data_IF_153702123437
#
_entry.id   IF_153702123437
#
_cell.length_a   1.000
_cell.length_b   1.000
_cell.length_c   1.000
_cell.angle_alpha   90.00
_cell.angle_beta   90.00
_cell.angle_gamma   90.00
#
_symmetry.space_group_name_H-M   'P 1'
#
loop_
_entity.id
_entity.type
_entity.pdbx_description
1 polymer ?
#
# COMPACT_ATOMS: atom_id res chain seq x y z
N UNK A 1 -7.17 -13.10 29.56
CA UNK A 1 -6.09 -11.74 28.96
C UNK A 1 -7.07 -10.32 28.70
N UNK A 2 -6.56 -9.35 28.88
CA UNK A 2 -7.28 -8.02 28.98
C UNK A 2 -7.73 -7.91 27.43
N UNK A 3 -8.80 -6.86 27.67
CA UNK A 3 -9.30 -5.94 26.07
C UNK A 3 -8.29 -4.94 26.09
N UNK A 4 -7.56 -4.49 24.62
CA UNK A 4 -6.76 -3.63 24.68
C UNK A 4 -7.47 -3.59 23.08
N UNK A 5 -6.73 -2.48 22.32
CA UNK A 5 -6.74 -1.48 20.82
C UNK A 5 -5.87 -2.25 20.43
N UNK A 6 -6.06 -2.84 18.71
CA UNK A 6 -5.09 -3.20 17.80
C UNK A 6 -5.04 -2.36 16.50
N UNK A 7 -4.39 -2.40 16.09
CA UNK A 7 -4.29 -2.21 14.41
C UNK A 7 -4.37 -3.78 13.71
N UNK A 8 -4.97 -3.83 12.52
CA UNK A 8 -5.00 -5.18 12.03
C UNK A 8 -5.19 -5.73 10.65
N UNK A 9 -4.16 -6.01 9.73
CA UNK A 9 -4.22 -5.69 8.49
C UNK A 9 -4.63 -7.03 8.01
N UNK A 10 -5.63 -7.19 7.49
CA UNK A 10 -6.05 -8.41 6.85
C UNK A 10 -5.88 -8.21 5.17
N UNK A 11 -4.86 -9.42 4.81
CA UNK A 11 -4.30 -9.37 3.20
C UNK A 11 -4.44 -11.00 2.71
N UNK A 12 -5.51 -10.76 1.24
CA UNK A 12 -6.26 -11.72 0.65
C UNK A 12 -5.11 -12.13 -0.59
N UNK A 13 -4.64 -13.24 -0.83
CA UNK A 13 -3.98 -13.40 -2.43
C UNK A 13 -4.62 -13.60 -3.39
N UNK A 14 -4.97 -12.75 -4.50
CA UNK A 14 -5.83 -12.92 -5.75
C UNK A 14 -5.40 -13.64 -6.27
N UNK A 15 -6.71 -14.23 -6.57
CA UNK A 15 -6.70 -15.29 -7.73
C UNK A 15 -6.58 -16.85 -7.37
N UNK A 16 -6.70 -17.30 -5.87
CA UNK A 16 -6.01 -18.10 -5.54
C UNK A 16 -7.04 -19.16 -5.54
N UNK A 17 -7.94 -18.96 -5.61
CA UNK A 17 -9.26 -19.77 -5.90
C UNK A 17 -9.47 -20.32 -7.82
N UNK A 18 -8.45 -19.73 -8.13
CA UNK A 18 -8.39 -20.41 -9.55
C UNK A 18 -7.12 -21.33 -9.72
N UNK A 19 -6.31 -21.09 -8.94
CA UNK A 19 -4.82 -21.91 -9.02
C UNK A 19 -5.21 -22.97 -8.01
N UNK A 20 -6.26 -23.26 -7.48
CA UNK A 20 -6.75 -23.95 -7.15
C UNK A 20 -7.44 -25.39 -7.66
N UNK A 21 -7.50 -24.97 -8.91
CA UNK A 21 -8.49 -25.90 -9.91
C UNK A 21 -7.54 -27.08 -10.41
N UNK A 22 -6.26 -26.91 -10.16
CA UNK A 22 -5.32 -28.01 -10.24
C UNK A 22 -4.69 -28.45 -9.11
N UNK A 23 -4.96 -28.78 -8.64
CA UNK A 23 -4.53 -29.33 -7.27
C UNK A 23 -2.94 -29.24 -7.11
N UNK A 24 -2.38 -29.96 -7.88
CA UNK A 24 -0.49 -29.96 -7.60
C UNK A 24 0.10 -28.77 -8.41
N UNK A 25 -0.40 -27.84 -9.17
CA UNK A 25 0.19 -26.60 -9.03
C UNK A 25 -0.26 -25.71 -7.93
N UNK A 26 -1.48 -25.75 -7.42
CA UNK A 26 -2.02 -25.14 -6.22
C UNK A 26 -0.90 -25.43 -5.38
N UNK A 27 -1.03 -26.23 -4.88
CA UNK A 27 0.69 -27.06 -3.79
C UNK A 27 1.59 -26.40 -3.98
N UNK A 28 2.23 -26.42 -5.68
CA UNK A 28 3.60 -25.57 -5.75
C UNK A 28 3.30 -24.12 -5.52
N UNK A 29 2.19 -23.70 -6.90
CA UNK A 29 2.34 -21.84 -5.80
C UNK A 29 1.87 -21.79 -4.10
N UNK A 30 1.80 -22.56 -3.50
CA UNK A 30 1.53 -22.15 -1.77
C UNK A 30 3.00 -22.74 -1.18
N UNK A 31 3.39 -23.84 -1.60
CA UNK A 31 5.20 -23.45 -1.36
C UNK A 31 5.95 -22.81 -1.23
N UNK A 32 5.58 -22.50 -2.63
CA UNK A 32 6.87 -21.16 -3.10
C UNK A 32 6.07 -19.74 -2.22
N UNK A 33 5.09 -19.59 -2.57
CA UNK A 33 4.60 -18.66 -1.44
C UNK A 33 5.09 -18.91 0.42
N UNK A 34 5.06 -19.79 1.08
CA UNK A 34 5.49 -20.00 2.01
C UNK A 34 7.00 -19.80 2.56
N UNK A 35 7.31 -20.55 1.75
CA UNK A 35 9.06 -20.41 1.72
C UNK A 35 9.65 -19.07 1.44
N UNK A 36 8.64 -18.57 0.77
CA UNK A 36 9.42 -16.41 0.49
C UNK A 36 8.75 -15.96 2.00
N UNK A 37 7.43 -16.38 2.13
CA UNK A 37 7.33 -15.55 3.11
C UNK A 37 7.96 -15.71 4.36
N UNK A 38 8.54 -16.99 4.46
CA UNK A 38 9.32 -17.12 5.78
C UNK A 38 10.54 -16.62 5.66
N UNK A 39 11.13 -16.98 4.98
CA UNK A 39 12.80 -16.36 4.26
C UNK A 39 12.88 -15.16 4.55
N UNK A 40 12.24 -14.35 4.42
CA UNK A 40 12.19 -12.62 4.26
C UNK A 40 11.24 -12.49 5.89
N UNK A 41 10.31 -13.11 6.40
CA UNK A 41 9.98 -13.17 7.86
C UNK A 41 11.38 -13.54 9.05
N UNK A 42 12.38 -14.40 8.52
CA UNK A 42 13.51 -14.22 9.19
C UNK A 42 14.67 -13.34 8.83
N UNK A 43 14.61 -12.49 7.66
CA UNK A 43 15.45 -11.64 7.33
C UNK A 43 15.20 -10.55 8.21
N UNK A 44 13.67 -10.10 8.11
CA UNK A 44 13.09 -9.22 8.57
C UNK A 44 13.56 -9.11 9.86
N UNK A 45 13.28 -9.85 10.49
CA UNK A 45 13.65 -10.58 12.54
C UNK A 45 15.32 -10.14 12.61
N UNK A 46 16.08 -11.03 11.69
CA UNK A 46 17.54 -10.50 11.83
C UNK A 46 18.12 -9.38 11.64
N UNK A 47 17.68 -8.57 10.48
CA UNK A 47 18.38 -6.45 10.34
C UNK A 47 17.61 -6.24 11.78
N UNK A 48 16.41 -6.40 12.43
CA UNK A 48 15.57 -5.87 13.38
C UNK A 48 16.68 -6.36 14.42
N UNK A 49 17.17 -6.89 14.91
CA UNK A 49 18.07 -7.89 16.14
C UNK A 49 19.51 -6.88 15.89
N UNK A 50 19.84 -7.21 14.97
CA UNK A 50 21.26 -6.10 14.17
C UNK A 50 20.67 -4.71 14.63
N UNK A 51 19.56 -4.01 14.47
CA UNK A 51 19.39 -2.41 14.71
C UNK A 51 19.26 -2.30 16.01
N UNK A 52 18.34 -3.18 16.84
CA UNK A 52 18.30 -2.39 18.29
C UNK A 52 19.31 -3.08 19.15
N UNK A 53 19.77 -4.03 19.41
CA UNK A 53 20.50 -4.69 20.23
C UNK A 53 19.70 -5.23 21.59
N UNK A 54 20.16 -5.86 21.97
CA UNK A 54 19.36 -7.06 22.99
C UNK A 54 18.20 -6.45 24.12
N UNK A 55 18.54 -4.96 23.95
CA UNK A 55 17.45 -4.05 25.47
C UNK A 55 16.36 -3.74 25.20
N UNK A 56 16.25 -3.98 24.04
CA UNK A 56 14.15 -3.07 23.92
C UNK A 56 13.41 -4.02 23.88
N UNK A 57 12.52 -4.24 24.72
CA UNK A 57 11.30 -5.31 24.67
C UNK A 57 10.42 -4.31 23.62
N UNK A 58 10.57 -4.95 22.46
CA UNK A 58 9.38 -4.52 21.63
C UNK A 58 7.89 -5.52 21.25
N UNK A 59 7.04 -4.67 21.07
CA UNK A 59 5.44 -5.23 20.74
C UNK A 59 5.75 -6.26 19.57
N UNK A 60 5.61 -7.54 19.85
CA UNK A 60 5.54 -8.36 18.84
C UNK A 60 4.44 -8.05 17.68
N UNK A 61 4.43 -8.15 15.99
CA UNK A 61 3.70 -8.50 15.28
C UNK A 61 2.98 -9.47 15.48
N UNK A 62 1.52 -10.18 16.14
CA UNK A 62 1.10 -11.56 15.75
C UNK A 62 0.53 -11.89 14.71
N UNK A 63 0.92 -12.75 14.24
CA UNK A 63 0.59 -13.42 12.73
C UNK A 63 -0.25 -14.71 13.00
N UNK A 64 -1.10 -14.96 11.88
CA UNK A 64 -2.16 -15.89 11.24
C UNK A 64 -1.94 -15.94 10.25
N UNK A 65 -1.65 -17.01 9.44
CA UNK A 65 -1.87 -17.50 8.05
C UNK A 65 -2.59 -18.56 8.08
N UNK A 66 -3.77 -18.42 7.05
CA UNK A 66 -4.66 -19.25 6.71
C UNK A 66 -5.12 -19.18 5.22
N UNK A 67 -4.82 -20.40 4.85
CA UNK A 67 -4.79 -20.69 3.15
C UNK A 67 -4.21 -19.20 2.60
N UNK A 68 -4.71 -18.63 1.57
CA UNK A 68 -4.66 -17.11 0.97
C UNK A 68 -4.69 -15.99 1.89
N UNK A 69 -4.95 -15.93 2.90
CA UNK A 69 -5.08 -14.82 3.81
C UNK A 69 -3.89 -15.08 5.06
N UNK A 70 -3.50 -13.95 5.03
CA UNK A 70 -3.00 -12.98 6.41
C UNK A 70 -3.32 -12.16 6.57
N UNK A 71 -3.13 -12.45 8.32
CA UNK A 71 -3.83 -11.38 9.62
C UNK A 71 -2.75 -10.96 10.20
N UNK A 72 -2.11 -9.65 10.13
CA UNK A 72 -1.12 -9.45 11.20
C UNK A 72 -1.91 -8.42 12.12
N UNK A 73 -1.41 -8.60 13.30
CA UNK A 73 -1.84 -7.75 14.45
C UNK A 73 -0.88 -6.89 15.16
N UNK A 74 -0.84 -5.16 15.35
CA UNK A 74 0.22 -4.69 16.74
C UNK A 74 -0.99 -3.73 17.18
N UNK A 75 0.02 -3.33 18.04
CA UNK A 75 -0.25 -2.07 18.91
C UNK A 75 0.45 -0.82 18.31
N UNK A 76 1.37 -1.17 17.90
CA UNK A 76 2.52 -0.22 16.74
C UNK A 76 1.93 -0.31 15.00
N UNK A 77 1.20 0.57 14.85
CA UNK A 77 0.65 1.69 13.17
C UNK A 77 2.07 1.29 12.94
N UNK A 78 2.74 1.69 12.76
CA UNK A 78 4.14 2.12 12.02
C UNK A 78 4.87 0.86 11.71
N UNK A 79 5.02 -0.24 12.61
CA UNK A 79 6.01 -1.81 12.98
C UNK A 79 4.58 -2.11 12.07
N UNK A 80 3.25 -2.49 12.20
CA UNK A 80 2.64 -3.32 11.16
C UNK A 80 2.67 -2.70 9.52
N UNK A 81 2.73 -1.36 9.20
CA UNK A 81 2.33 -0.60 8.15
C UNK A 81 3.48 -1.12 6.86
N UNK A 82 5.00 -1.18 7.94
CA UNK A 82 6.26 -1.97 7.60
C UNK A 82 6.11 -2.83 7.57
N UNK A 83 5.55 -4.04 8.34
CA UNK A 83 5.67 -5.33 7.98
C UNK A 83 4.77 -5.41 6.82
N UNK A 84 3.57 -5.03 6.54
CA UNK A 84 2.70 -5.01 5.90
C UNK A 84 3.32 -4.93 3.95
N UNK A 85 4.07 -3.32 4.38
CA UNK A 85 5.01 -3.21 2.55
C UNK A 85 6.19 -4.47 2.88
N UNK A 86 6.54 -4.58 3.72
CA UNK A 86 7.87 -5.80 3.51
C UNK A 86 7.23 -7.66 2.68
N UNK A 87 5.95 -7.54 3.64
CA UNK A 87 5.18 -8.83 2.69
C UNK A 87 4.93 -8.39 1.22
N UNK A 88 4.29 -7.67 1.36
CA UNK A 88 3.81 -7.30 -0.42
C UNK A 88 5.12 -6.97 -1.32
N UNK A 89 6.15 -6.47 -0.80
CA UNK A 89 7.59 -6.18 -1.92
C UNK A 89 8.10 -7.86 -2.03
N UNK A 90 8.62 -8.55 -0.98
CA UNK A 90 8.24 -9.68 -1.03
C UNK A 90 7.65 -11.11 -2.03
N UNK A 91 7.03 -10.97 -2.13
CA UNK A 91 6.12 -11.71 -2.95
C UNK A 91 5.37 -11.02 -3.97
N UNK A 92 5.42 -10.03 -4.44
CA UNK A 92 5.14 -9.22 -5.49
C UNK A 92 5.68 -9.76 -6.91
N UNK A 93 7.48 -10.15 -6.22
CA UNK A 93 8.67 -10.14 -7.35
C UNK A 93 8.20 -11.54 -7.84
N UNK A 94 7.52 -12.52 -7.15
CA UNK A 94 6.94 -13.73 -7.34
C UNK A 94 5.68 -13.70 -8.00
N UNK A 95 4.89 -12.83 -8.22
CA UNK A 95 3.78 -12.85 -8.84
C UNK A 95 2.92 -13.19 -8.20
N UNK A 96 2.59 -12.96 -7.32
CA UNK A 96 1.58 -12.81 -5.56
C UNK A 96 1.09 -11.47 -5.82
N UNK A 97 -0.56 -11.52 -6.17
CA UNK A 97 -1.30 -9.89 -5.87
C UNK A 97 -1.87 -10.31 -4.59
N UNK A 98 -1.90 -8.80 -4.18
CA UNK A 98 -2.84 -8.55 -2.97
C UNK A 98 -3.97 -7.92 -2.86
N UNK A 99 -5.06 -8.51 -2.14
CA UNK A 99 -5.93 -6.76 -1.81
C UNK A 99 -5.85 -7.38 -0.34
N UNK A 100 -6.30 -5.86 0.32
CA UNK A 100 -6.96 -6.23 2.26
C UNK A 100 -7.41 -5.13 2.41
N UNK A 101 -7.53 -4.91 3.75
CA UNK A 101 -7.65 -3.93 4.55
C UNK A 101 -7.10 -3.54 5.91
N UNK A 102 -6.51 -2.46 6.40
CA UNK A 102 -6.04 -2.07 7.51
C UNK A 102 -7.16 -1.65 8.48
N UNK A 103 -7.70 -2.47 9.42
CA UNK A 103 -8.54 -1.88 10.89
C UNK A 103 -7.71 -1.36 12.08
N UNK A 104 -8.51 -0.80 13.11
CA UNK A 104 -8.39 -0.46 14.52
C UNK A 104 -9.55 -0.51 15.18
N UNK A 105 -9.42 -1.79 16.17
CA UNK A 105 -10.41 -1.35 17.21
C UNK A 105 -10.06 -2.22 18.48
N UNK A 106 -10.70 -2.41 19.34
CA UNK A 106 -10.61 -3.55 20.52
C UNK A 106 -10.48 -4.80 19.92
N UNK A 107 -9.65 -5.32 20.88
CA UNK A 107 -9.18 -6.92 20.67
C UNK A 107 -9.34 -7.81 22.20
N UNK A 108 -9.77 -8.52 21.94
CA UNK A 108 -9.50 -10.16 23.10
C UNK A 108 -8.95 -11.29 21.83
N UNK A 109 -8.42 -11.96 22.55
CA UNK A 109 -8.02 -13.26 21.35
C UNK A 109 -6.95 -14.22 22.95
N UNK A 110 -6.68 -15.12 22.23
CA UNK A 110 -5.94 -16.31 22.59
C UNK A 110 -5.88 -16.98 21.61
N UNK A 111 -4.59 -16.62 21.15
CA UNK A 111 -4.09 -17.52 19.92
C UNK A 111 -2.95 -18.64 20.49
N UNK A 112 -3.42 -19.71 20.20
CA UNK A 112 -2.74 -21.12 20.74
C UNK A 112 -2.00 -21.90 19.54
N UNK A 113 -0.87 -22.76 19.66
CA UNK A 113 -0.72 -23.53 18.50
C UNK A 113 -2.13 -24.15 17.99
N UNK A 114 -2.77 -24.66 18.53
CA UNK A 114 -3.86 -25.47 18.40
C UNK A 114 -5.38 -25.16 18.20
N UNK A 115 -5.09 -23.57 18.66
CA UNK A 115 -6.38 -23.22 18.09
C UNK A 115 -6.30 -21.55 18.57
N UNK A 116 -7.66 -20.75 17.68
CA UNK A 116 -7.47 -19.45 17.49
C UNK A 116 -8.97 -18.93 17.89
N UNK A 117 -8.74 -18.60 19.17
CA UNK A 117 -10.12 -17.52 19.69
C UNK A 117 -9.94 -16.11 20.05
N UNK A 118 -10.56 -15.37 19.19
CA UNK A 118 -10.92 -14.06 19.07
C UNK A 118 -12.07 -13.32 18.91
N UNK A 119 -12.30 -12.29 19.30
CA UNK A 119 -13.16 -10.84 18.86
C UNK A 119 -12.23 -9.81 18.73
N UNK A 120 -12.17 -8.72 17.42
CA UNK A 120 -11.83 -8.13 16.85
C UNK A 120 -11.85 -7.14 16.42
N UNK A 121 -12.84 -5.92 16.63
CA UNK A 121 -13.15 -5.00 15.75
C UNK A 121 -12.48 -4.61 14.66
N UNK A 122 -11.18 -4.46 14.69
CA UNK A 122 -10.04 -4.10 13.80
C UNK A 122 -9.89 -5.33 12.73
N UNK A 123 -9.69 -6.33 12.95
CA UNK A 123 -10.69 -7.20 11.88
C UNK A 123 -11.79 -7.74 11.21
N UNK A 124 -12.80 -7.13 11.79
CA UNK A 124 -13.89 -6.89 11.25
C UNK A 124 -14.15 -5.85 10.16
N UNK A 125 -13.24 -4.83 10.17
CA UNK A 125 -13.54 -3.81 9.33
C UNK A 125 -12.38 -4.02 8.42
N UNK A 126 -11.17 -4.54 8.82
CA UNK A 126 -10.05 -4.71 8.11
C UNK A 126 -10.75 -5.78 6.63
N UNK A 127 -11.55 -7.13 6.66
CA UNK A 127 -11.98 -7.70 5.77
C UNK A 127 -13.28 -6.96 5.27
N UNK A 128 -13.98 -6.48 5.88
CA UNK A 128 -15.03 -5.61 5.33
C UNK A 128 -14.41 -4.26 4.13
N UNK A 129 -13.25 -3.69 4.43
CA UNK A 129 -12.59 -3.04 3.35
C UNK A 129 -12.09 -3.77 2.19
N UNK A 130 -11.78 -4.87 2.34
CA UNK A 130 -11.16 -5.98 1.47
C UNK A 130 -12.33 -6.43 0.63
N UNK A 131 -13.39 -6.85 1.18
CA UNK A 131 -14.50 -7.67 0.06
C UNK A 131 -15.74 -6.54 -0.51
N UNK A 132 -15.51 -5.17 0.50
CA UNK A 132 -16.56 -4.08 -0.26
C UNK A 132 -15.99 -2.99 -0.94
N UNK A 133 -14.14 -2.61 -0.87
CA UNK A 133 -13.63 -1.62 -1.46
C UNK A 133 -12.38 -1.50 -1.81
N UNK A 134 -11.72 -2.86 -1.81
CA UNK A 134 -10.67 -3.00 -2.28
C UNK A 134 -10.27 -4.17 -3.54
N UNK A 135 -11.66 -3.02 -4.28
CA UNK A 135 -11.87 -3.71 -5.78
C UNK A 135 -10.62 -3.91 -6.74
N UNK A 136 -9.60 -3.24 -6.49
CA UNK A 136 -8.04 -3.21 -7.06
C UNK A 136 -6.70 -3.81 -6.14
N UNK A 137 -5.79 -4.50 -6.79
CA UNK A 137 -5.09 -4.81 -6.50
C UNK A 137 -3.98 -4.27 -5.14
N UNK A 138 -4.73 -3.80 -4.18
CA UNK A 138 -4.63 -2.94 -3.29
C UNK A 138 -4.36 -2.99 -1.36
N UNK A 139 -4.01 -2.56 -0.36
CA UNK A 139 -4.42 -2.78 1.20
C UNK A 139 -4.42 -1.30 1.78
N UNK A 140 -6.28 -1.13 1.39
CA UNK A 140 -6.01 0.07 1.95
C UNK A 140 -6.39 0.51 3.62
N UNK A 141 -6.78 1.50 3.95
CA UNK A 141 -6.39 2.08 5.22
C UNK A 141 -7.59 1.84 5.73
N UNK A 142 -8.31 2.08 6.50
CA UNK A 142 -9.60 3.10 7.62
C UNK A 142 -9.56 4.08 7.86
N UNK A 143 -10.65 4.64 8.15
CA UNK A 143 -9.95 5.90 8.52
C UNK A 143 -10.08 6.52 10.11
N UNK A 144 -10.36 5.14 11.09
CA UNK A 144 -10.06 5.16 11.76
C UNK A 144 -8.44 5.01 12.08
N UNK A 145 -8.01 4.03 11.29
CA UNK A 145 -6.47 3.87 11.31
C UNK A 145 -5.80 4.99 11.03
N UNK A 146 -6.12 5.56 9.53
CA UNK A 146 -5.66 7.41 9.21
C UNK A 146 -5.51 8.56 10.39
N UNK A 147 -6.57 8.29 11.06
CA UNK A 147 -6.89 9.05 12.51
C UNK A 147 -5.82 8.79 13.71
N UNK A 148 -5.82 7.38 13.70
CA UNK A 148 -4.93 6.96 15.00
C UNK A 148 -3.29 7.60 14.09
N UNK A 149 -2.65 7.64 13.03
CA UNK A 149 -1.89 7.62 12.49
C UNK A 149 -1.58 9.41 12.74
N UNK A 150 -2.53 10.31 12.14
CA UNK A 150 -2.18 11.23 12.65
C UNK A 150 -2.55 11.90 13.70
N UNK A 151 -3.08 11.70 14.73
CA UNK A 151 -2.78 12.16 16.19
C UNK A 151 -1.25 11.14 17.12
N UNK A 152 -0.61 10.28 16.59
CA UNK A 152 0.32 9.68 16.59
C UNK A 152 2.13 9.68 16.32
N UNK A 153 1.54 9.99 14.60
CA UNK A 153 2.65 10.32 13.86
C UNK A 153 3.39 11.81 14.50
N UNK A 154 4.98 11.56 14.48
CA UNK A 154 5.75 12.24 14.83
C UNK A 154 5.33 14.07 13.95
N UNK A 155 5.76 13.50 12.60
CA UNK A 155 5.57 13.84 11.25
C UNK A 155 5.54 13.02 9.90
N UNK A 156 5.10 14.13 9.08
CA UNK A 156 4.61 13.43 7.49
C UNK A 156 6.15 12.07 7.15
N UNK A 157 7.35 12.33 7.61
CA UNK A 157 8.52 11.77 7.13
C UNK A 157 8.31 10.38 7.92
N UNK A 158 7.98 10.04 8.73
CA UNK A 158 8.00 8.58 8.94
C UNK A 158 6.40 8.32 8.51
N UNK A 159 5.88 8.59 7.69
CA UNK A 159 4.41 7.68 6.67
C UNK A 159 5.49 8.00 5.23
N UNK A 160 6.11 9.32 4.89
CA UNK A 160 6.58 9.10 3.69
C UNK A 160 6.88 8.14 2.84
N UNK A 161 6.80 7.45 1.54
CA UNK A 161 7.09 6.51 0.94
C UNK A 161 6.40 5.21 1.44
N UNK A 162 5.98 5.29 2.46
CA UNK A 162 4.94 3.81 2.85
C UNK A 162 3.56 4.28 2.19
N UNK A 163 2.59 5.06 1.84
CA UNK A 163 1.42 5.80 1.96
C UNK A 163 0.83 5.82 0.28
N UNK A 164 0.16 5.85 -0.42
CA UNK A 164 -0.39 6.35 -1.68
C UNK A 164 -2.25 6.47 -1.59
N UNK A 165 -2.11 8.00 -1.84
CA UNK A 165 -3.86 7.70 -2.03
C UNK A 165 -4.07 7.70 -3.57
N UNK A 166 -5.08 7.06 -3.16
CA UNK A 166 -5.85 6.63 -4.29
C UNK A 166 -7.02 7.66 -5.08
N UNK A 167 -7.74 7.85 -6.23
CA UNK A 167 -8.44 8.62 -7.16
C UNK A 167 -10.17 8.37 -6.36
N UNK A 168 -10.59 7.43 -4.57
CA UNK A 168 -11.39 7.06 -4.45
C UNK A 168 -11.60 7.00 -3.18
N UNK A 169 -10.55 8.61 -2.57
CA UNK A 169 -10.37 9.04 -1.70
C UNK A 169 -9.48 8.02 -0.38
N UNK A 170 -9.81 6.44 -0.78
CA UNK A 170 -8.39 5.63 0.08
C UNK A 170 -7.35 5.92 0.09
N UNK A 171 -6.32 6.09 1.42
CA UNK A 171 -5.22 5.39 0.96
C UNK A 171 -4.81 3.87 1.19
N UNK A 172 -3.87 3.74 0.77
CA UNK A 172 -3.36 2.01 0.57
C UNK A 172 -1.83 2.18 1.25
N UNK A 173 -1.63 1.01 1.15
CA UNK A 173 0.61 0.76 1.54
C UNK A 173 1.27 0.95 0.17
N UNK A 174 1.83 1.30 0.03
CA UNK A 174 2.93 1.40 -1.63
C UNK A 174 2.92 -0.02 -1.79
N UNK A 175 3.21 -0.30 -2.76
CA UNK A 175 3.17 -1.74 -3.05
C UNK A 175 4.72 -1.90 -3.13
N UNK A 176 5.53 -0.55 -3.97
CA UNK A 176 7.10 -0.64 -4.63
C UNK A 176 8.01 0.00 -3.70
N UNK A 177 8.09 0.43 -2.61
CA UNK A 177 8.88 1.53 -2.58
C UNK A 177 9.58 0.80 -1.57
N UNK A 178 10.03 -0.69 -1.33
CA UNK A 178 11.00 -2.16 -0.70
C UNK A 178 11.58 -2.52 -2.18
N UNK A 179 11.15 -2.32 -3.21
CA UNK A 179 11.37 -3.31 -4.21
C UNK A 179 12.67 -2.66 -5.04
N UNK A 180 13.71 -2.88 -5.04
CA UNK A 180 14.94 -2.53 -5.42
C UNK A 180 15.41 -2.29 -7.21
N UNK A 181 14.36 -3.42 -7.72
CA UNK A 181 14.47 -3.62 -9.24
C UNK A 181 13.19 -3.99 -10.03
N UNK A 182 12.35 -3.06 -10.27
CA UNK A 182 10.92 -3.25 -10.68
C UNK A 182 10.75 -4.09 -11.80
N UNK A 183 12.30 -4.17 -12.64
CA UNK A 183 12.35 -5.33 -13.87
C UNK A 183 11.05 -6.53 -13.91
N UNK A 184 11.19 -7.33 -13.04
CA UNK A 184 10.77 -8.37 -12.85
C UNK A 184 9.18 -8.26 -12.27
N UNK A 185 8.80 -7.37 -11.73
CA UNK A 185 7.42 -6.97 -11.17
C UNK A 185 6.76 -6.34 -12.41
N UNK A 186 7.21 -5.51 -12.96
CA UNK A 186 7.05 -5.20 -14.28
C UNK A 186 6.22 -6.09 -15.26
N UNK A 187 7.48 -7.29 -15.62
CA UNK A 187 7.29 -8.12 -16.21
C UNK A 187 6.14 -8.96 -15.99
N UNK A 188 5.74 -9.45 -14.74
CA UNK A 188 4.85 -10.04 -14.22
C UNK A 188 3.31 -9.29 -14.84
N UNK A 189 3.29 -7.95 -13.87
CA UNK A 189 2.09 -7.08 -14.24
C UNK A 189 1.91 -7.35 -15.67
N UNK A 190 2.86 -6.77 -16.62
CA UNK A 190 2.38 -7.01 -18.12
C UNK A 190 2.01 -8.52 -18.81
N UNK A 191 2.49 -9.50 -17.91
CA UNK A 191 2.10 -11.01 -18.29
C UNK A 191 0.33 -10.99 -17.90
N UNK A 192 0.37 -10.57 -16.49
CA UNK A 192 -1.35 -10.99 -16.35
C UNK A 192 -2.25 -9.85 -17.34
N UNK A 193 -1.69 -8.59 -17.43
CA UNK A 193 -2.59 -7.84 -18.47
C UNK A 193 -2.66 -8.49 -19.91
N UNK A 194 -1.30 -9.07 -20.73
CA UNK A 194 -2.06 -9.56 -21.53
C UNK A 194 -2.86 -11.12 -21.67
N UNK A 195 -2.33 -12.16 -20.27
CA UNK A 195 -3.14 -13.11 -20.11
C UNK A 195 -4.49 -12.87 -20.04
N UNK A 196 -5.01 -12.09 -19.32
CA UNK A 196 -6.86 -11.60 -19.41
C UNK A 196 -7.42 -10.38 -20.15
N UNK A 197 -6.54 -9.96 -21.27
CA UNK A 197 -7.06 -9.25 -22.16
C UNK A 197 -8.25 -9.26 -22.68
N UNK A 198 -8.90 -10.88 -22.53
CA UNK A 198 -10.23 -11.26 -23.06
C UNK A 198 -11.32 -11.05 -21.71
N UNK A 199 -10.59 -10.98 -20.50
CA UNK A 199 -11.36 -10.71 -19.73
C UNK A 199 -11.58 -9.28 -18.65
N UNK A 200 -11.74 -8.48 -19.16
CA UNK A 200 -12.25 -7.03 -18.79
C UNK A 200 -11.99 -6.94 -16.92
N UNK A 201 -12.76 -7.59 -16.38
CA UNK A 201 -12.76 -7.00 -15.14
C UNK A 201 -12.12 -7.55 -14.27
N UNK A 202 -10.67 -8.81 -14.71
CA UNK A 202 -9.87 -9.46 -14.36
C UNK A 202 -8.55 -8.54 -14.21
N UNK A 203 -8.40 -7.76 -16.04
CA UNK A 203 -7.52 -7.76 -16.67
C UNK A 203 -7.43 -5.99 -15.95
N UNK A 204 -8.70 -5.31 -15.43
CA UNK A 204 -9.04 -4.16 -14.98
C UNK A 204 -7.97 -3.76 -14.03
N UNK A 205 -8.23 -5.03 -12.80
CA UNK A 205 -7.15 -5.24 -11.79
C UNK A 205 -5.30 -4.86 -12.14
N UNK A 206 -4.65 -5.83 -13.12
CA UNK A 206 -3.86 -5.48 -13.52
C UNK A 206 -3.31 -4.43 -14.43
N UNK A 207 -3.96 -3.86 -15.25
CA UNK A 207 -4.08 -2.12 -16.31
C UNK A 207 -4.05 -1.28 -14.97
N UNK A 208 -4.84 -1.30 -13.67
CA UNK A 208 -4.71 -0.37 -12.40
C UNK A 208 -3.79 -0.40 -11.62
N UNK A 209 -2.79 -1.87 -11.15
CA UNK A 209 -1.63 -1.96 -11.07
C UNK A 209 -0.31 -1.41 -11.77
N UNK A 210 -0.68 -1.40 -13.36
CA UNK A 210 0.58 -1.34 -14.42
C UNK A 210 0.74 0.59 -14.49
N UNK A 211 -0.68 1.36 -14.28
CA UNK A 211 -0.61 2.64 -14.48
C UNK A 211 -0.30 2.89 -12.86
N UNK A 212 -0.57 2.58 -11.72
CA UNK A 212 0.41 2.78 -10.42
C UNK A 212 1.50 2.60 -10.25
N UNK A 213 2.48 1.61 -11.25
CA UNK A 213 3.81 1.24 -11.30
C UNK A 213 4.48 2.50 -12.53
N UNK A 214 3.81 2.70 -13.64
CA UNK A 214 4.22 3.43 -14.65
C UNK A 214 3.96 5.29 -13.84
N UNK A 215 3.17 5.59 -12.99
CA UNK A 215 3.06 6.72 -11.43
C UNK A 215 4.19 6.58 -10.80
N UNK A 216 4.92 5.52 -10.57
CA UNK A 216 5.94 5.47 -9.57
C UNK A 216 6.90 5.48 -10.27
N UNK A 217 7.75 4.83 -11.83
CA UNK A 217 8.60 5.06 -11.96
C UNK A 217 8.91 6.04 -12.62
N UNK A 218 7.72 6.97 -13.19
CA UNK A 218 8.06 8.26 -13.91
C UNK A 218 7.47 9.08 -13.58
N UNK A 219 6.39 9.13 -12.84
CA UNK A 219 5.12 10.49 -12.67
C UNK A 219 5.44 10.81 -11.43
N UNK A 220 6.50 9.62 -10.55
CA UNK A 220 6.36 9.86 -9.02
C UNK A 220 7.07 11.08 -8.74
N UNK A 221 8.12 11.99 -9.71
CA UNK A 221 8.75 13.13 -9.19
C UNK A 221 7.72 14.65 -9.53
N UNK A 222 8.27 15.42 -8.42
CA UNK A 222 7.03 16.58 -8.39
C UNK A 222 6.91 17.17 -9.66
N UNK A 223 8.18 17.59 -10.79
CA UNK A 223 7.79 18.15 -11.85
C UNK A 223 6.77 17.75 -12.63
N UNK A 224 6.52 16.27 -12.50
CA UNK A 224 5.98 15.23 -13.33
C UNK A 224 4.98 14.85 -13.07
N UNK A 225 4.67 15.15 -11.41
CA UNK A 225 3.28 14.67 -11.01
C UNK A 225 2.02 15.77 -11.74
N UNK A 226 2.48 16.99 -11.29
CA UNK A 226 1.72 18.22 -12.38
C UNK A 226 1.17 17.99 -13.47
N UNK A 227 2.04 17.50 -14.40
CA UNK A 227 1.98 16.83 -15.67
C UNK A 227 1.09 15.74 -15.31
N UNK A 228 1.31 14.62 -14.71
CA UNK A 228 0.24 13.62 -14.93
C UNK A 228 -1.01 14.14 -14.63
N UNK A 229 -1.19 15.13 -13.27
CA UNK A 229 -2.59 15.52 -13.41
C UNK A 229 -3.06 15.75 -14.23
N UNK A 230 -2.75 16.92 -14.60
CA UNK A 230 -3.55 17.30 -15.97
C UNK A 230 -3.27 16.30 -17.47
N UNK A 231 -2.92 15.40 -17.59
CA UNK A 231 -3.04 14.53 -18.47
C UNK A 231 -3.95 13.62 -18.74
N UNK A 232 -4.49 13.47 -19.75
CA UNK A 232 -5.88 12.63 -20.06
C UNK A 232 -5.45 11.82 -20.65
N UNK A 233 -4.56 12.11 -22.08
CA UNK A 233 -4.29 11.18 -22.70
C UNK A 233 -3.10 11.19 -23.11
N UNK A 234 -2.57 10.32 -23.47
CA UNK A 234 -0.82 9.75 -23.66
C UNK A 234 -0.98 9.39 -25.21
N UNK A 235 0.57 10.25 -26.32
CA UNK A 235 0.37 9.84 -26.66
C UNK A 235 0.97 8.45 -27.66
N UNK A 236 1.19 8.12 -28.93
CA UNK A 236 1.88 6.41 -29.20
C UNK A 236 3.37 6.10 -28.44
N UNK A 237 3.83 7.45 -28.71
CA UNK A 237 5.27 7.44 -28.49
C UNK A 237 5.37 7.22 -26.83
N UNK A 238 4.75 8.49 -26.12
CA UNK A 238 5.01 7.93 -24.81
C UNK A 238 4.52 6.70 -23.99
N UNK A 239 3.31 6.20 -24.92
CA UNK A 239 2.73 4.73 -24.13
C UNK A 239 4.02 3.72 -24.89
N UNK A 240 4.59 3.71 -25.47
CA UNK A 240 5.67 2.95 -25.84
C UNK A 240 6.70 2.90 -25.00
N UNK A 241 6.87 4.15 -24.43
CA UNK A 241 8.18 4.36 -23.40
C UNK A 241 7.58 3.97 -21.82
N UNK A 242 6.23 3.52 -21.90
CA UNK A 242 6.06 3.10 -20.49
C UNK A 242 6.30 1.84 -19.52
N UNK A 243 6.94 1.50 -18.52
CA UNK A 243 7.08 0.33 -18.15
C UNK A 243 6.36 -0.81 -18.56
N UNK A 244 4.75 -0.17 -18.19
CA UNK A 244 3.34 -0.85 -18.12
C UNK A 244 2.38 -0.96 -19.28
N UNK A 245 1.95 -1.72 -20.30
CA UNK A 245 1.03 -1.85 -20.67
C UNK A 245 -0.54 -0.98 -20.40
N UNK A 246 -0.88 0.15 -21.00
CA UNK A 246 -2.04 0.76 -21.10
C UNK A 246 -3.35 0.19 -22.50
N UNK A 247 -4.02 -0.55 -21.89
CA UNK A 247 -5.40 -1.31 -23.21
C UNK A 247 -6.02 -0.33 -23.30
N UNK A 248 -6.54 0.84 -22.31
CA UNK A 248 -7.44 1.60 -22.69
C UNK A 248 -7.43 3.04 -23.76
N UNK A 249 -7.31 2.39 -24.83
CA UNK A 249 -7.21 3.52 -25.80
C UNK A 249 -6.22 4.98 -25.68
N UNK A 250 -5.35 4.56 -24.64
CA UNK A 250 -3.82 5.81 -24.42
C UNK A 250 -4.75 7.23 -23.66
N UNK A 251 -5.51 6.42 -22.54
CA UNK A 251 -6.25 7.42 -21.60
C UNK A 251 -5.34 6.80 -20.39
N UNK A 252 -4.95 7.97 -19.28
CA UNK A 252 -4.79 7.35 -18.14
C UNK A 252 -6.15 6.84 -17.32
N UNK A 253 -6.41 5.69 -16.79
CA UNK A 253 -8.27 5.53 -16.16
C UNK A 253 -7.70 5.97 -14.72
N UNK A 254 -6.53 5.88 -13.90
CA UNK A 254 -6.44 5.73 -12.80
C UNK A 254 -5.71 7.00 -12.18
N UNK A 255 -5.98 7.77 -10.92
CA UNK A 255 -4.73 8.59 -10.19
C UNK A 255 -4.43 8.86 -9.38
N UNK A 256 -3.41 9.06 -8.81
CA UNK A 256 -2.63 8.43 -7.73
C UNK A 256 -1.55 9.80 -6.82
N UNK A 257 -1.67 9.77 -5.78
CA UNK A 257 -0.88 10.95 -4.69
C UNK A 257 0.26 10.37 -4.00
N UNK A 258 1.06 10.18 -4.13
CA UNK A 258 2.78 9.97 -3.75
C UNK A 258 3.56 10.56 -2.61
N UNK A 259 2.90 11.00 -1.48
CA UNK A 259 4.36 11.42 -0.45
C UNK A 259 5.78 10.93 -0.52
N UNK A 260 6.77 11.65 -1.31
CA UNK A 260 7.90 11.22 -1.37
C UNK A 260 8.80 12.18 -0.24
N UNK A 261 9.57 11.58 0.60
CA UNK A 261 10.14 12.09 1.15
C UNK A 261 11.32 13.11 1.13
N UNK A 262 11.65 13.34 -0.13
CA UNK A 262 12.72 14.05 -0.69
C UNK A 262 12.01 16.17 -1.21
N UNK A 263 11.40 15.73 -0.82
CA UNK A 263 10.45 16.97 -1.71
C UNK A 263 9.35 18.35 -0.65
N UNK A 264 9.57 17.63 0.39
CA UNK A 264 8.94 18.85 1.63
C UNK A 264 9.24 20.09 1.54
N UNK A 265 9.20 21.08 -0.17
CA UNK A 265 9.33 22.54 0.28
C UNK A 265 8.52 23.21 0.54
N UNK A 266 7.27 22.45 0.68
CA UNK A 266 5.84 22.79 0.57
C UNK A 266 5.40 22.37 2.17
N UNK A 267 4.15 23.44 3.00
CA UNK A 267 3.86 23.09 3.97
C UNK A 267 2.38 22.35 3.63
N UNK A 268 3.30 20.76 3.70
CA UNK A 268 2.76 19.71 3.70
C UNK A 268 2.47 18.98 5.40
N UNK A 269 1.74 18.89 5.74
CA UNK A 269 1.49 18.36 7.40
C UNK A 269 0.99 17.06 7.46
N UNK A 270 0.91 16.46 8.83
CA UNK A 270 -0.19 14.87 8.67
C UNK A 270 -1.77 15.27 8.46
N UNK A 271 -2.22 16.50 8.14
CA UNK A 271 -3.61 16.69 7.38
C UNK A 271 -3.81 16.29 6.08
N UNK A 272 -3.47 15.98 5.39
CA UNK A 272 -3.36 15.73 4.68
C UNK A 272 -3.81 14.39 4.36
N UNK A 273 -4.03 13.66 5.31
CA UNK A 273 -4.51 12.26 5.92
C UNK A 273 -5.74 12.33 5.72
N UNK A 274 -6.35 13.38 6.07
CA UNK A 274 -7.67 13.77 6.11
C UNK A 274 -8.24 14.70 5.61
N UNK A 275 -7.39 14.99 4.27
CA UNK A 275 -8.58 15.22 3.32
C UNK A 275 -8.83 14.39 2.05
N UNK A 276 -9.96 14.97 1.27
CA UNK A 276 -9.78 14.03 0.30
C UNK A 276 -9.43 13.89 -0.81
N UNK A 277 -9.23 13.44 -2.04
CA UNK A 277 -7.92 13.33 -2.86
C UNK A 277 -7.68 14.60 -4.19
N UNK A 278 -9.19 14.98 -4.26
CA UNK A 278 -9.42 16.64 -4.91
C UNK A 278 -8.90 17.48 -3.92
N UNK A 279 -9.29 17.86 -2.87
CA UNK A 279 -8.63 18.64 -1.97
C UNK A 279 -6.81 18.53 -1.78
N UNK A 280 -6.38 17.44 -1.58
CA UNK A 280 -5.23 17.01 -1.70
C UNK A 280 -4.10 17.34 -2.90
N UNK A 281 -5.17 17.84 -4.20
CA UNK A 281 -4.73 17.83 -5.56
C UNK A 281 -4.40 19.27 -5.89
N UNK A 282 -5.32 20.11 -4.89
CA UNK A 282 -5.56 21.40 -4.91
C UNK A 282 -4.26 22.18 -4.12
N UNK A 283 -4.32 21.40 -3.02
CA UNK A 283 -2.85 22.11 -2.35
C UNK A 283 -1.36 21.42 -2.97
N UNK A 284 -1.48 20.10 -3.13
CA UNK A 284 0.04 19.73 -3.86
C UNK A 284 0.33 20.34 -5.25
N UNK A 285 -0.78 20.86 -6.12
CA UNK A 285 -0.42 20.82 -7.46
C UNK A 285 -1.47 22.29 -8.07
N UNK A 286 -1.93 23.03 -7.47
CA UNK A 286 -2.35 24.86 -7.82
C UNK A 286 -2.14 25.45 -6.87
N UNK A 287 -1.42 26.51 -8.05
CA UNK A 287 -0.24 27.41 -7.33
C UNK A 287 -1.00 28.98 -6.84
N UNK A 288 -2.25 28.86 -6.94
CA UNK A 288 -3.06 30.31 -6.45
C UNK A 288 -2.91 30.93 -5.08
N UNK A 289 -2.46 29.87 -4.07
CA UNK A 289 -2.41 30.29 -2.66
C UNK A 289 -1.71 30.87 -1.71
N UNK A 290 -0.11 30.91 -2.94
CA UNK A 290 0.96 31.30 -1.88
C UNK A 290 1.51 32.80 -2.77
N UNK A 291 1.19 33.57 -3.05
CA UNK A 291 1.54 34.92 -3.23
C UNK A 291 1.16 35.71 -1.41
N UNK A 292 1.81 35.91 -0.94
CA UNK A 292 1.24 36.67 0.46
C UNK A 292 2.52 36.19 1.47
N UNK A 293 3.58 35.94 1.21
CA UNK A 293 4.48 35.84 2.99
C UNK A 293 5.95 36.89 2.75
N UNK A 294 5.79 37.94 1.70
CA UNK A 294 7.17 38.97 2.00
C UNK A 294 6.23 40.17 2.59
N UNK A 295 5.12 40.25 3.43
CA UNK A 295 5.48 41.28 4.71
C UNK A 295 5.29 41.03 5.94
N UNK A 296 6.62 40.72 6.62
CA UNK A 296 6.89 40.93 7.92
C UNK A 296 8.28 40.69 7.96
N UNK A 297 8.93 41.85 7.09
CA UNK A 297 10.16 42.83 7.37
C UNK A 297 10.14 44.07 7.01
N UNK A 298 8.94 45.07 7.73
CA UNK A 298 9.06 46.44 8.33
C UNK A 298 8.34 47.08 8.85
N UNK A 299 7.80 46.66 10.47
CA UNK A 299 7.23 47.64 11.22
C UNK A 299 8.04 47.55 12.35
N UNK A 300 9.59 47.37 13.03
CA UNK A 300 10.20 48.43 14.00
C UNK A 300 10.63 49.03 13.25
N UNK A 301 10.53 50.25 13.89
CA UNK A 301 11.15 51.87 13.62
C UNK A 301 10.25 52.63 14.70
#
# INVERSE_FOLDING_TARGET
MEIENKFCAFIDILGFKNKTKNFENAVKYYKDYIRCYDLFTSIDKKIFEDINGENKKQEEIEEIIFSDSIILYSTDWLRLIQRVANVMAALLELGFWFRGGIGYGKYYGDISNSRISMVSEGLVEAVELEEKKAIYPRIILSSKVLTKMYDEARDLYQLAQLLIQCEDDFWCINPFFLIPDFTVTINNINKEITRYSENQRICDKYIWLGELMNYFCIWSSMENQKEYYQKVEISKTEAKNLPCKILDNKKIAHKFIYIKHVYFRYPMDLSILKRSFNENVEICFNENGHSDSENIIENNK
#
